data_IF_850802902826
#
_entry.id   IF_850802902826
#
_cell.length_a   1.000
_cell.length_b   1.000
_cell.length_c   1.000
_cell.angle_alpha   90.00
_cell.angle_beta   90.00
_cell.angle_gamma   90.00
#
_symmetry.space_group_name_H-M   'P 1'
#
loop_
_entity.id
_entity.type
_entity.pdbx_description
1 polymer ?
#
# COMPACT_ATOMS: atom_id res chain seq x y z
N UNK A 1 29.49 -2.53 -40.72
CA UNK A 1 30.20 -0.88 -40.24
C UNK A 1 30.49 -0.94 -39.30
N UNK A 2 31.58 -0.55 -39.10
CA UNK A 2 32.87 -0.09 -38.89
C UNK A 2 32.50 0.86 -37.98
N UNK A 3 33.34 1.69 -36.98
CA UNK A 3 34.72 1.28 -36.19
C UNK A 3 34.84 1.52 -35.23
N UNK A 4 35.91 1.49 -34.50
CA UNK A 4 36.43 2.11 -33.17
C UNK A 4 37.43 3.23 -33.20
N UNK A 5 37.46 3.85 -31.96
CA UNK A 5 39.04 4.56 -31.63
C UNK A 5 39.05 4.82 -30.33
N UNK A 6 39.61 3.89 -29.56
CA UNK A 6 41.23 3.97 -29.34
C UNK A 6 41.84 5.32 -29.10
N UNK A 7 42.48 5.36 -28.15
CA UNK A 7 43.79 6.39 -28.11
C UNK A 7 44.21 6.38 -26.65
N UNK A 8 44.76 5.70 -25.60
CA UNK A 8 46.09 5.71 -25.15
C UNK A 8 46.68 7.35 -25.00
N UNK A 9 47.05 7.33 -23.44
CA UNK A 9 48.48 7.65 -23.66
C UNK A 9 48.47 7.97 -21.74
N UNK A 10 49.24 7.46 -20.86
CA UNK A 10 50.58 6.97 -20.54
C UNK A 10 51.38 8.00 -20.79
N UNK A 11 51.95 8.21 -19.64
CA UNK A 11 53.59 9.00 -19.44
C UNK A 11 53.74 9.83 -18.39
N UNK A 12 54.67 9.18 -17.45
CA UNK A 12 55.38 9.69 -17.15
C UNK A 12 55.81 10.89 -15.96
N UNK A 13 55.70 11.06 -15.14
CA UNK A 13 57.66 11.52 -14.35
C UNK A 13 57.50 10.86 -13.07
N UNK A 14 58.76 10.67 -12.73
CA UNK A 14 59.76 10.41 -12.14
C UNK A 14 60.56 11.37 -11.47
N UNK A 15 60.41 12.00 -9.94
CA UNK A 15 61.65 12.91 -9.88
C UNK A 15 61.95 12.81 -8.69
N UNK A 16 63.46 12.40 -8.31
CA UNK A 16 63.85 11.98 -7.07
C UNK A 16 64.16 13.15 -6.63
N UNK A 17 64.01 13.74 -5.23
CA UNK A 17 64.69 14.31 -4.40
C UNK A 17 65.08 13.88 -2.97
N UNK A 18 66.42 13.82 -2.55
CA UNK A 18 67.36 13.57 -1.82
C UNK A 18 66.81 14.31 -0.21
N UNK A 19 66.87 14.11 0.63
CA UNK A 19 68.12 14.34 2.08
C UNK A 19 68.02 15.61 2.20
N UNK A 20 66.70 16.07 3.69
CA UNK A 20 67.64 16.63 5.21
C UNK A 20 67.15 15.96 6.42
N UNK A 21 67.95 15.27 7.01
CA UNK A 21 67.51 14.37 8.35
C UNK A 21 67.63 16.03 8.86
N UNK A 22 67.20 16.46 9.76
CA UNK A 22 66.97 16.87 10.90
C UNK A 22 66.68 16.26 12.22
N UNK A 23 67.02 15.83 12.86
CA UNK A 23 66.75 15.14 14.76
C UNK A 23 66.69 16.33 15.28
N UNK A 24 65.29 16.68 15.60
CA UNK A 24 65.05 17.72 16.59
C UNK A 24 64.77 17.06 17.24
N UNK A 25 65.29 16.79 18.18
CA UNK A 25 64.67 16.01 20.43
C UNK A 25 63.90 17.02 20.88
N UNK A 26 62.63 17.20 20.06
CA UNK A 26 61.40 18.01 20.85
C UNK A 26 60.89 17.01 22.13
N UNK A 27 61.20 17.25 23.10
CA UNK A 27 60.44 16.93 24.46
C UNK A 27 59.25 16.51 24.33
N UNK A 28 58.66 15.34 24.04
CA UNK A 28 57.31 14.42 23.66
C UNK A 28 56.64 15.11 25.36
N UNK A 29 56.15 16.15 25.78
CA UNK A 29 54.96 16.45 26.69
C UNK A 29 53.83 15.45 26.15
N UNK A 30 53.73 14.42 26.93
CA UNK A 30 52.46 13.27 26.68
C UNK A 30 51.33 14.50 27.75
N UNK A 31 50.51 14.61 26.72
CA UNK A 31 49.19 15.60 27.55
C UNK A 31 48.94 14.64 28.84
N UNK A 32 48.29 14.81 29.79
CA UNK A 32 47.48 13.90 30.40
C UNK A 32 46.68 13.28 29.49
N UNK A 33 46.36 11.67 29.94
CA UNK A 33 44.92 10.75 29.69
C UNK A 33 43.69 11.82 29.75
N UNK A 34 43.35 12.05 28.50
CA UNK A 34 42.00 12.25 28.17
C UNK A 34 41.69 11.42 28.53
N UNK A 35 40.35 11.89 29.57
CA UNK A 35 39.46 11.17 30.45
C UNK A 35 37.95 10.70 28.97
N UNK A 36 38.15 10.57 28.38
CA UNK A 36 37.00 10.09 27.51
C UNK A 36 36.11 9.93 28.53
N UNK A 37 35.20 10.54 28.76
CA UNK A 37 34.00 10.42 29.29
C UNK A 37 32.85 9.96 28.03
N UNK A 38 33.06 8.36 28.16
CA UNK A 38 32.03 7.72 26.85
C UNK A 38 30.91 8.49 27.80
N UNK A 39 29.80 8.95 27.30
CA UNK A 39 28.62 9.76 27.77
C UNK A 39 28.00 8.56 27.29
N UNK A 40 27.54 8.25 28.19
CA UNK A 40 26.36 6.77 28.00
C UNK A 40 25.56 7.48 27.44
N UNK A 41 24.63 6.83 26.26
CA UNK A 41 23.95 7.17 24.98
C UNK A 41 22.54 7.16 26.41
N UNK A 42 22.53 8.71 26.22
CA UNK A 42 21.30 8.90 27.02
C UNK A 42 19.88 8.40 26.33
N UNK A 43 19.26 7.65 26.75
CA UNK A 43 18.21 6.79 25.41
C UNK A 43 17.11 7.99 25.66
N UNK A 44 17.34 8.62 24.84
CA UNK A 44 16.48 9.58 23.86
C UNK A 44 14.77 9.00 24.31
N UNK A 45 13.92 9.10 24.45
CA UNK A 45 12.18 8.26 24.64
C UNK A 45 11.95 8.59 22.78
N UNK A 46 11.72 7.27 22.93
CA UNK A 46 11.08 7.03 21.19
C UNK A 46 10.49 8.29 20.61
N UNK A 47 10.58 8.91 19.61
CA UNK A 47 9.33 9.65 18.96
C UNK A 47 8.20 9.12 19.00
N UNK A 48 7.00 10.03 19.36
CA UNK A 48 5.84 9.57 19.83
C UNK A 48 4.94 8.67 18.08
N UNK A 49 5.77 8.99 16.99
CA UNK A 49 5.08 8.20 15.69
C UNK A 49 6.02 6.63 15.75
N UNK A 50 7.21 6.58 16.47
CA UNK A 50 7.89 5.31 16.52
C UNK A 50 7.50 4.01 17.16
N UNK A 51 6.21 5.01 18.04
CA UNK A 51 5.50 3.73 19.16
C UNK A 51 4.42 3.29 17.96
N UNK A 52 3.54 4.69 17.39
CA UNK A 52 2.30 4.26 16.26
C UNK A 52 2.89 3.46 15.23
N UNK A 53 4.12 3.35 14.71
CA UNK A 53 4.70 2.39 13.62
C UNK A 53 4.67 0.89 14.39
N UNK A 54 5.21 0.84 15.55
CA UNK A 54 5.47 -0.18 16.09
C UNK A 54 3.93 -0.80 16.47
N UNK A 55 3.18 -0.39 16.56
CA UNK A 55 1.76 -0.83 17.05
C UNK A 55 1.02 -1.21 15.69
N UNK A 56 1.36 -0.54 14.43
CA UNK A 56 1.06 -0.92 13.22
C UNK A 56 1.71 -2.62 12.75
N UNK A 57 2.97 -2.19 13.18
CA UNK A 57 3.51 -3.70 12.94
C UNK A 57 2.71 -4.90 13.62
N UNK A 58 2.68 -4.48 15.00
CA UNK A 58 2.33 -5.38 16.25
C UNK A 58 0.76 -5.57 15.14
N UNK A 59 -0.04 -4.87 15.33
CA UNK A 59 -1.39 -5.34 14.56
C UNK A 59 -1.79 -6.15 13.28
N UNK A 60 -0.68 -5.62 12.40
CA UNK A 60 -0.93 -5.92 10.98
C UNK A 60 -0.55 -8.09 11.09
N UNK A 61 0.27 -8.46 12.12
CA UNK A 61 0.87 -9.43 12.46
C UNK A 61 -0.44 -10.08 13.44
N UNK A 62 -1.76 -10.09 13.46
CA UNK A 62 -2.61 -10.43 14.78
C UNK A 62 -3.36 -11.47 13.43
N UNK A 63 -3.89 -12.40 13.98
CA UNK A 63 -4.74 -13.22 13.70
C UNK A 63 -6.43 -12.52 13.79
N UNK A 64 -7.28 -12.73 13.11
CA UNK A 64 -8.27 -12.76 12.87
C UNK A 64 -9.09 -12.66 13.85
N UNK A 65 -9.16 -13.57 15.23
CA UNK A 65 -9.38 -14.28 16.23
C UNK A 65 -8.70 -12.88 17.41
N UNK A 66 -7.45 -13.15 17.54
CA UNK A 66 -6.91 -12.23 18.10
C UNK A 66 -7.23 -10.65 18.04
N UNK A 67 -7.55 -10.00 16.79
CA UNK A 67 -8.28 -8.74 16.64
C UNK A 67 -9.75 -8.80 17.19
N UNK A 68 -10.79 -9.51 16.85
CA UNK A 68 -11.63 -9.59 17.59
C UNK A 68 -12.10 -9.52 18.72
N UNK A 69 -10.43 -10.59 19.66
CA UNK A 69 -10.61 -10.59 21.28
C UNK A 69 -9.78 -9.38 21.76
N UNK A 70 -9.43 -8.29 21.20
CA UNK A 70 -8.55 -7.14 21.64
C UNK A 70 -9.58 -6.32 21.21
N UNK A 71 -10.91 -6.25 20.13
CA UNK A 71 -11.44 -5.24 20.07
C UNK A 71 -12.68 -5.22 21.20
N UNK A 72 -13.18 -6.13 21.31
CA UNK A 72 -14.29 -6.90 22.29
C UNK A 72 -13.24 -6.01 23.94
N UNK A 73 -12.25 -6.85 24.00
CA UNK A 73 -11.63 -6.17 25.50
C UNK A 73 -11.33 -5.55 25.88
N UNK A 74 -11.48 -3.93 24.63
CA UNK A 74 -10.89 -2.91 24.88
C UNK A 74 -11.87 -1.85 25.12
N UNK A 75 -11.66 -0.96 26.37
CA UNK A 75 -12.27 -0.23 27.05
C UNK A 75 -12.36 1.24 25.33
N UNK A 76 -13.39 1.80 25.60
CA UNK A 76 -13.72 3.04 25.01
C UNK A 76 -12.05 4.58 25.38
N UNK A 77 -12.03 4.42 24.00
CA UNK A 77 -10.46 4.90 23.96
C UNK A 77 -10.75 6.51 24.44
N UNK A 78 -9.60 6.99 25.61
CA UNK A 78 -9.88 8.23 25.91
C UNK A 78 -9.03 8.88 26.26
N UNK A 79 -7.73 8.85 24.79
CA UNK A 79 -6.64 9.42 24.18
C UNK A 79 -6.48 9.20 23.19
N UNK A 80 -5.41 10.02 22.14
CA UNK A 80 -4.90 10.41 20.92
C UNK A 80 -4.11 8.85 20.69
N UNK A 81 -3.69 8.50 21.59
CA UNK A 81 -2.76 7.04 20.98
C UNK A 81 -3.79 5.81 21.37
N UNK A 82 -4.60 5.61 22.45
CA UNK A 82 -5.96 4.66 21.95
C UNK A 82 -6.80 4.68 20.75
N UNK A 83 -7.02 6.04 20.59
CA UNK A 83 -7.42 6.25 19.52
C UNK A 83 -7.09 5.75 18.03
N UNK A 84 -5.85 5.94 17.74
CA UNK A 84 -4.52 5.48 16.86
C UNK A 84 -4.77 3.76 17.07
N UNK A 85 -4.58 3.52 17.97
CA UNK A 85 -4.56 1.79 18.19
C UNK A 85 -6.20 1.07 17.88
N UNK A 86 -6.97 1.59 18.62
CA UNK A 86 -8.45 1.53 18.02
C UNK A 86 -8.30 1.49 16.46
N UNK A 87 -7.66 2.22 15.75
CA UNK A 87 -8.31 2.44 14.57
C UNK A 87 -7.67 1.79 13.65
N UNK A 88 -6.49 1.44 14.02
CA UNK A 88 -5.16 0.10 13.86
C UNK A 88 -6.11 -1.11 13.81
N UNK A 89 -6.97 -1.36 14.87
CA UNK A 89 -7.52 -2.64 14.86
C UNK A 89 -8.83 -2.79 13.70
N UNK A 90 -9.74 -1.52 14.09
CA UNK A 90 -10.71 -1.65 12.94
C UNK A 90 -10.21 -1.47 11.07
N UNK A 91 -9.29 -0.85 10.79
CA UNK A 91 -8.39 -1.01 9.61
C UNK A 91 -7.39 -2.39 9.53
N UNK A 92 -7.41 -2.67 10.04
CA UNK A 92 -6.79 -4.69 9.76
C UNK A 92 -8.18 -5.22 9.53
N UNK A 93 -9.18 -5.33 10.60
CA UNK A 93 -10.62 -6.09 10.08
C UNK A 93 -10.93 -6.48 8.67
N UNK A 94 -11.09 -7.40 8.52
CA UNK A 94 -11.71 -7.44 7.05
C UNK A 94 -13.19 -7.35 7.11
N UNK A 95 -13.63 -6.25 6.72
CA UNK A 95 -14.91 -5.48 6.88
C UNK A 95 -15.51 -4.17 6.76
N UNK A 96 -16.22 -3.72 5.99
CA UNK A 96 -16.99 -2.81 5.38
C UNK A 96 -16.43 -1.57 6.54
N UNK A 97 -17.48 -1.83 7.84
CA UNK A 97 -18.25 -1.21 8.98
C UNK A 97 -16.31 -0.60 9.82
N UNK A 98 -15.64 -1.31 9.88
CA UNK A 98 -13.68 -1.51 10.54
C UNK A 98 -13.21 -0.45 9.71
N UNK A 99 -13.78 -0.69 8.25
CA UNK A 99 -12.85 -0.05 7.02
C UNK A 99 -13.11 1.58 7.69
N UNK A 100 -14.56 1.97 7.60
CA UNK A 100 -15.46 3.41 7.90
C UNK A 100 -15.14 4.02 9.39
N UNK A 101 -14.66 3.18 9.91
CA UNK A 101 -14.61 3.40 11.37
C UNK A 101 -12.99 3.85 11.53
N UNK A 102 -11.98 3.10 10.90
CA UNK A 102 -11.17 3.16 10.99
C UNK A 102 -10.87 5.05 10.16
N UNK A 103 -11.58 4.81 8.97
CA UNK A 103 -11.44 6.14 8.42
C UNK A 103 -11.40 7.56 9.55
N UNK A 104 -12.42 7.08 9.65
CA UNK A 104 -13.11 8.33 10.75
C UNK A 104 -12.36 8.73 11.64
N UNK A 105 -11.95 7.44 12.66
CA UNK A 105 -10.88 7.79 13.42
C UNK A 105 -9.36 8.45 13.13
N UNK A 106 -8.77 8.13 11.65
CA UNK A 106 -7.57 8.82 11.59
C UNK A 106 -8.12 10.12 10.88
N UNK A 107 -8.98 10.67 10.77
CA UNK A 107 -9.19 12.18 10.34
C UNK A 107 -9.54 12.81 11.40
N UNK A 108 -10.27 12.25 12.06
CA UNK A 108 -9.73 13.05 13.55
C UNK A 108 -8.69 13.45 14.35
N UNK A 109 -7.97 12.44 14.15
CA UNK A 109 -6.26 12.44 14.23
C UNK A 109 -5.53 13.05 13.55
N UNK A 110 -5.69 12.99 12.20
CA UNK A 110 -4.95 14.31 11.35
C UNK A 110 -5.35 15.70 11.69
N UNK A 111 -6.40 15.95 12.40
CA UNK A 111 -7.32 16.84 12.43
C UNK A 111 -6.48 17.58 13.87
N UNK A 112 -6.36 16.73 14.87
CA UNK A 112 -5.44 16.92 16.30
C UNK A 112 -4.20 17.72 16.29
N UNK A 113 -4.36 18.83 16.86
CA UNK A 113 -3.45 20.15 16.97
C UNK A 113 -2.26 19.65 18.08
N UNK A 114 -3.12 18.55 19.10
CA UNK A 114 -2.13 18.47 20.00
C UNK A 114 -1.56 17.01 20.21
N UNK A 115 -1.32 16.43 18.71
CA UNK A 115 -0.30 15.61 18.24
C UNK A 115 1.09 16.49 17.16
N UNK A 116 2.09 16.09 17.19
CA UNK A 116 3.05 15.74 15.98
C UNK A 116 2.75 16.45 15.13
N UNK A 117 3.28 17.01 13.91
CA UNK A 117 3.15 16.90 12.47
C UNK A 117 3.54 15.69 11.96
N UNK A 118 4.31 14.85 12.71
CA UNK A 118 4.71 12.95 11.71
C UNK A 118 3.13 12.36 12.17
N UNK A 119 2.84 12.68 12.97
CA UNK A 119 1.72 11.73 14.04
C UNK A 119 0.25 12.20 13.05
N UNK A 120 -0.12 13.34 12.67
CA UNK A 120 -0.94 14.24 11.97
C UNK A 120 -0.73 13.36 10.32
N UNK A 121 0.62 13.48 10.02
CA UNK A 121 0.93 13.21 8.76
C UNK A 121 0.69 11.26 8.23
N UNK A 122 1.05 10.94 9.18
CA UNK A 122 0.64 8.77 9.29
C UNK A 122 -1.05 8.85 9.89
N UNK A 123 -1.70 10.01 10.27
CA UNK A 123 -2.89 9.63 10.38
C UNK A 123 -3.49 9.63 8.98
N UNK A 124 -3.27 10.81 8.58
CA UNK A 124 -3.54 11.26 7.22
C UNK A 124 -3.56 10.49 6.03
N UNK A 125 -2.44 9.82 5.81
CA UNK A 125 -2.06 8.66 4.81
C UNK A 125 -2.67 7.61 5.42
N UNK A 126 -3.09 6.86 6.84
CA UNK A 126 -4.03 6.06 7.08
C UNK A 126 -5.49 6.00 6.56
N UNK A 127 -6.29 7.54 6.95
CA UNK A 127 -7.77 8.02 6.73
C UNK A 127 -7.24 7.69 4.77
N UNK A 128 -6.48 7.86 3.96
CA UNK A 128 -7.07 7.86 2.51
C UNK A 128 -6.69 6.31 2.32
N UNK A 129 -5.81 5.46 2.68
CA UNK A 129 -5.78 4.21 2.51
C UNK A 129 -7.25 3.70 2.62
N UNK A 130 -7.63 3.89 4.19
CA UNK A 130 -8.97 3.16 4.29
C UNK A 130 -9.94 3.66 3.20
N UNK A 131 -9.56 5.15 3.12
CA UNK A 131 -10.62 5.54 2.10
C UNK A 131 -11.05 4.95 0.61
N UNK A 132 -9.42 4.91 0.31
CA UNK A 132 -9.44 3.96 -1.18
C UNK A 132 -9.96 2.85 -1.37
N UNK A 133 -9.87 1.86 0.57
CA UNK A 133 -10.29 0.84 0.78
C UNK A 133 -12.18 0.79 0.21
N UNK A 134 -12.30 1.66 1.16
CA UNK A 134 -14.01 1.62 0.94
C UNK A 134 -14.55 2.22 -0.29
N UNK A 135 -13.66 2.71 -1.14
CA UNK A 135 -14.02 3.37 -2.99
C UNK A 135 -13.89 2.39 -3.57
N UNK A 136 -13.06 1.54 -3.84
CA UNK A 136 -12.68 -0.24 -4.46
C UNK A 136 -13.90 -0.69 -3.97
N UNK A 137 -14.24 -1.27 -2.50
CA UNK A 137 -15.30 -1.63 -2.40
C UNK A 137 -16.92 -1.39 -3.19
N UNK A 138 -16.96 -0.34 -3.14
CA UNK A 138 -18.34 0.03 -3.73
C UNK A 138 -18.05 0.02 -5.09
N UNK A 139 -17.08 0.20 -6.02
CA UNK A 139 -16.75 -0.03 -7.65
C UNK A 139 -16.66 -1.38 -8.10
N UNK A 140 -16.15 -2.36 -7.04
CA UNK A 140 -16.38 -3.83 -7.62
C UNK A 140 -17.80 -4.19 -6.89
N UNK A 141 -18.81 -3.62 -6.04
CA UNK A 141 -19.99 -3.79 -5.76
C UNK A 141 -20.83 -3.57 -7.38
N UNK A 142 -20.54 -2.11 -7.75
CA UNK A 142 -21.43 -1.71 -8.76
C UNK A 142 -21.14 -2.66 -10.21
N UNK A 143 -19.42 -3.12 -10.47
CA UNK A 143 -19.22 -3.57 -11.49
C UNK A 143 -20.00 -5.27 -11.42
N UNK A 144 -20.18 -5.61 -9.96
CA UNK A 144 -20.52 -6.89 -10.17
C UNK A 144 -22.28 -6.94 -10.53
N UNK A 145 -23.16 -5.73 -10.36
CA UNK A 145 -24.40 -5.37 -10.16
C UNK A 145 -24.44 -5.40 -11.96
N UNK A 146 -23.33 -4.58 -12.83
CA UNK A 146 -23.26 -4.43 -14.43
C UNK A 146 -23.18 -5.92 -14.86
N UNK A 147 -22.05 -6.71 -14.31
CA UNK A 147 -21.73 -7.97 -14.74
C UNK A 147 -23.24 -8.73 -15.10
N UNK A 148 -23.71 -8.86 -13.24
CA UNK A 148 -24.90 -9.33 -13.12
C UNK A 148 -26.03 -8.99 -14.61
N UNK A 149 -26.37 -7.93 -14.99
CA UNK A 149 -27.38 -7.29 -15.74
C UNK A 149 -26.61 -8.02 -17.38
N UNK A 150 -25.89 -7.59 -17.48
CA UNK A 150 -25.66 -8.20 -19.22
C UNK A 150 -25.44 -9.58 -19.15
N UNK A 151 -25.13 -10.73 -17.89
CA UNK A 151 -25.44 -11.83 -18.27
C UNK A 151 -26.98 -11.85 -18.54
N UNK A 152 -27.46 -11.39 -17.68
CA UNK A 152 -29.38 -11.57 -17.55
C UNK A 152 -29.68 -10.85 -19.74
N UNK A 153 -29.16 -10.06 -19.78
CA UNK A 153 -29.64 -9.44 -21.23
C UNK A 153 -28.83 -10.42 -22.20
N UNK A 154 -27.74 -10.76 -22.21
CA UNK A 154 -27.07 -12.01 -22.48
C UNK A 154 -28.26 -13.21 -22.68
N UNK A 155 -28.70 -13.72 -22.12
CA UNK A 155 -29.49 -14.71 -22.03
C UNK A 155 -30.60 -14.60 -23.00
N UNK A 156 -31.31 -13.35 -22.37
CA UNK A 156 -32.65 -13.10 -23.09
C UNK A 156 -32.68 -12.87 -24.35
N UNK A 157 -31.49 -12.54 -24.99
CA UNK A 157 -31.30 -12.37 -26.08
C UNK A 157 -30.68 -13.59 -26.86
N UNK A 158 -30.11 -14.66 -26.78
CA UNK A 158 -30.18 -16.05 -26.74
C UNK A 158 -31.35 -16.67 -27.17
N UNK A 159 -32.18 -16.71 -25.66
CA UNK A 159 -33.84 -16.80 -25.96
C UNK A 159 -34.42 -16.82 -27.43
N UNK A 160 -34.03 -15.23 -27.33
CA UNK A 160 -35.44 -14.40 -28.52
C UNK A 160 -34.52 -15.20 -30.39
N UNK A 161 -33.13 -15.04 -30.34
CA UNK A 161 -32.43 -15.78 -31.47
C UNK A 161 -32.67 -17.17 -31.90
N UNK A 162 -32.70 -17.84 -30.49
CA UNK A 162 -33.48 -19.04 -30.57
C UNK A 162 -34.73 -19.50 -31.35
N UNK A 163 -35.71 -18.05 -30.74
CA UNK A 163 -37.44 -18.36 -31.14
C UNK A 163 -37.14 -17.71 -32.75
N UNK A 164 -36.76 -16.57 -32.94
CA UNK A 164 -36.76 -16.57 -34.27
C UNK A 164 -35.90 -17.54 -35.16
N UNK A 165 -35.03 -17.91 -35.01
CA UNK A 165 -34.26 -19.42 -35.81
C UNK A 165 -35.79 -20.17 -36.45
N UNK A 166 -36.61 -20.43 -34.81
CA UNK A 166 -38.08 -21.50 -34.97
C UNK A 166 -38.73 -21.13 -36.22
N UNK A 167 -38.69 -19.44 -36.32
CA UNK A 167 -40.12 -18.79 -37.18
C UNK A 167 -39.59 -18.84 -38.41
N UNK A 168 -38.16 -18.33 -38.59
CA UNK A 168 -37.59 -18.83 -40.07
C UNK A 168 -37.46 -19.99 -40.76
N UNK A 169 -36.92 -20.96 -39.47
CA UNK A 169 -37.33 -22.53 -39.86
C UNK A 169 -38.99 -22.74 -40.37
N UNK A 170 -39.90 -22.05 -39.82
CA UNK A 170 -41.25 -22.88 -39.75
C UNK A 170 -42.03 -21.62 -41.27
N UNK A 171 -41.38 -21.03 -40.62
CA UNK A 171 -41.58 -20.17 -42.62
C UNK A 171 -41.09 -21.02 -44.08
N UNK A 172 -40.02 -21.22 -43.88
CA UNK A 172 -38.89 -22.12 -44.65
C UNK A 172 -39.97 -23.69 -45.13
N UNK A 173 -40.43 -24.00 -44.15
CA UNK A 173 -41.52 -25.19 -44.14
C UNK A 173 -42.36 -25.44 -45.11
N UNK A 174 -43.44 -24.28 -44.64
CA UNK A 174 -44.65 -23.50 -45.23
C UNK A 174 -44.07 -23.42 -46.58
N UNK A 175 -42.96 -22.55 -47.02
CA UNK A 175 -42.93 -21.75 -48.73
C UNK A 175 -42.50 -23.41 -48.88
N UNK A 176 -41.70 -24.04 -48.73
CA UNK A 176 -41.86 -25.88 -49.52
C UNK A 176 -42.92 -26.53 -49.57
N UNK A 177 -43.99 -26.49 -48.57
CA UNK A 177 -45.26 -26.84 -48.79
C UNK A 177 -45.66 -26.63 -49.98
N UNK A 178 -46.10 -25.07 -49.76
CA UNK A 178 -46.62 -24.35 -50.92
C UNK A 178 -46.14 -25.15 -52.45
N UNK A 179 -44.62 -24.95 -52.25
CA UNK A 179 -44.04 -25.09 -53.59
C UNK A 179 -44.54 -26.44 -54.22
N UNK A 180 -44.15 -27.37 -53.51
CA UNK A 180 -44.73 -28.60 -53.64
C UNK A 180 -46.18 -29.01 -54.60
N UNK A 181 -46.86 -28.34 -53.23
CA UNK A 181 -48.29 -28.23 -54.43
C UNK A 181 -48.46 -27.67 -55.66
N UNK A 182 -47.52 -26.61 -55.99
CA UNK A 182 -47.75 -25.90 -57.66
C UNK A 182 -47.37 -26.64 -58.74
N UNK A 183 -46.71 -27.76 -58.17
CA UNK A 183 -45.72 -28.69 -59.34
C UNK A 183 -46.74 -29.96 -59.53
N UNK A 184 -47.91 -30.26 -58.48
CA UNK A 184 -48.84 -31.33 -58.94
C UNK A 184 -49.91 -30.63 -59.58
#
# INVERSE_FOLDING_TARGET
MFSPVMSTSLVRSLTLAAALAAVMTGCVSTPPPEIITVETPVKTPAPPVQRWLRWSETVSTMSPSQLTDTLEGMAEPGNANQFFYYGLLNQQSDNYDGWVAARDIFRELQENEALTRNQRRLAGLLERFNQSRINWFHSRDELRIEYETLEQQSTALQEQNTLLEQKIQAITDVEATISTRKEE
#
